data_IF_758202095521
#
_entry.id   IF_758202095521
#
_cell.length_a   1.000
_cell.length_b   1.000
_cell.length_c   1.000
_cell.angle_alpha   90.00
_cell.angle_beta   90.00
_cell.angle_gamma   90.00
#
_symmetry.space_group_name_H-M   'P 1'
#
loop_
_entity.id
_entity.type
_entity.pdbx_description
1 polymer ?
#
# COMPACT_ATOMS: atom_id res chain seq x y z
N UNK A 1 -83.07 -7.37 48.13
CA UNK A 1 -81.73 -8.95 48.18
C UNK A 1 -80.90 -9.18 47.39
N UNK A 2 -79.85 -8.23 47.65
CA UNK A 2 -79.02 -8.45 49.00
C UNK A 2 -78.34 -9.62 48.19
N UNK A 3 -76.94 -9.68 47.96
CA UNK A 3 -75.69 -9.32 48.51
C UNK A 3 -74.55 -9.34 48.14
N UNK A 4 -73.59 -9.03 47.47
CA UNK A 4 -72.64 -8.44 48.03
C UNK A 4 -71.11 -10.09 48.33
N UNK A 5 -70.04 -8.87 47.71
CA UNK A 5 -68.57 -10.21 48.00
C UNK A 5 -67.53 -10.29 46.87
N UNK A 6 -66.83 -8.94 46.75
CA UNK A 6 -65.90 -8.90 47.29
C UNK A 6 -64.68 -9.65 46.82
N UNK A 7 -63.05 -9.63 46.52
CA UNK A 7 -61.65 -9.82 46.77
C UNK A 7 -60.93 -9.34 45.47
N UNK A 8 -60.24 -7.97 45.36
CA UNK A 8 -58.83 -8.10 45.89
C UNK A 8 -57.66 -8.87 45.12
N UNK A 9 -57.54 -7.64 44.53
CA UNK A 9 -55.51 -8.00 44.01
C UNK A 9 -54.92 -9.02 45.16
N UNK A 10 -53.87 -10.11 44.22
CA UNK A 10 -52.73 -10.38 44.32
C UNK A 10 -52.33 -11.44 43.29
N UNK A 11 -51.40 -11.15 42.10
CA UNK A 11 -50.47 -12.06 41.39
C UNK A 11 -49.56 -11.95 41.35
N UNK A 12 -48.36 -11.53 42.27
CA UNK A 12 -47.15 -11.05 42.78
C UNK A 12 -46.38 -12.77 41.92
N UNK A 13 -46.06 -12.97 40.90
CA UNK A 13 -45.21 -13.87 40.11
C UNK A 13 -43.83 -13.54 39.89
N UNK A 14 -43.15 -13.83 41.01
CA UNK A 14 -41.46 -12.51 41.01
C UNK A 14 -41.05 -13.78 39.94
N UNK A 15 -40.00 -12.81 38.90
CA UNK A 15 -39.16 -13.52 37.96
C UNK A 15 -38.46 -14.23 38.59
N UNK A 16 -38.62 -15.79 38.25
CA UNK A 16 -37.24 -16.67 38.17
C UNK A 16 -36.36 -16.43 37.10
N UNK A 17 -34.99 -16.28 37.90
CA UNK A 17 -33.86 -16.41 37.33
C UNK A 17 -33.37 -17.43 36.91
N UNK A 18 -33.89 -18.11 35.66
CA UNK A 18 -32.90 -19.53 35.34
C UNK A 18 -32.15 -18.86 34.06
N UNK A 19 -31.19 -18.66 34.53
CA UNK A 19 -29.84 -17.93 33.86
C UNK A 19 -29.67 -19.52 32.80
N UNK A 20 -29.69 -19.64 31.41
CA UNK A 20 -29.40 -20.78 30.71
C UNK A 20 -27.72 -20.55 30.40
N UNK A 21 -27.55 -22.29 30.74
CA UNK A 21 -25.75 -22.57 30.73
C UNK A 21 -25.34 -21.96 29.33
N UNK A 22 -24.00 -21.30 29.92
CA UNK A 22 -23.27 -21.56 28.21
C UNK A 22 -23.70 -21.53 26.71
N UNK A 23 -23.47 -19.84 26.37
CA UNK A 23 -23.03 -20.07 25.44
C UNK A 23 -21.68 -19.65 25.49
N UNK A 24 -20.83 -20.84 24.77
CA UNK A 24 -19.68 -20.61 24.40
C UNK A 24 -19.98 -20.05 23.06
N UNK A 25 -19.50 -18.84 23.05
CA UNK A 25 -19.14 -17.88 21.80
C UNK A 25 -17.92 -18.60 21.32
N UNK A 26 -18.14 -19.61 20.58
CA UNK A 26 -17.61 -20.27 19.21
C UNK A 26 -17.92 -20.61 18.00
N UNK A 27 -17.37 -19.82 17.28
CA UNK A 27 -17.81 -19.34 16.09
C UNK A 27 -18.36 -17.77 15.72
N UNK A 28 -17.96 -17.04 16.64
CA UNK A 28 -17.91 -15.42 15.46
C UNK A 28 -16.59 -16.19 14.70
N UNK A 29 -16.78 -16.40 13.41
CA UNK A 29 -16.04 -16.13 12.41
C UNK A 29 -15.83 -14.94 12.10
N UNK A 30 -14.83 -14.20 12.08
CA UNK A 30 -15.05 -13.03 11.38
C UNK A 30 -15.29 -12.62 9.56
N UNK A 31 -16.07 -12.47 9.85
CA UNK A 31 -17.02 -11.98 8.83
C UNK A 31 -15.68 -11.61 7.96
N UNK A 32 -15.40 -12.68 6.45
CA UNK A 32 -14.35 -12.35 5.51
C UNK A 32 -14.40 -10.98 5.02
N UNK A 33 -13.78 -10.52 5.02
CA UNK A 33 -13.64 -8.57 4.46
C UNK A 33 -13.02 -9.07 2.77
N UNK A 34 -14.02 -8.54 2.45
CA UNK A 34 -13.72 -9.04 0.47
C UNK A 34 -13.06 -8.16 0.04
N UNK A 35 -12.48 -7.18 0.34
CA UNK A 35 -11.09 -6.25 -0.56
C UNK A 35 -10.15 -6.61 0.04
N UNK A 36 -10.34 -7.53 1.87
CA UNK A 36 -8.75 -7.48 2.16
C UNK A 36 -8.44 -9.41 1.33
N UNK A 37 -9.57 -10.07 1.09
CA UNK A 37 -9.16 -11.48 -0.06
C UNK A 37 -8.80 -11.02 -1.75
N UNK A 38 -9.39 -9.47 -1.99
CA UNK A 38 -8.67 -9.31 -3.62
C UNK A 38 -7.40 -8.77 -3.32
N UNK A 39 -6.96 -8.13 -1.97
CA UNK A 39 -5.58 -7.70 -2.03
C UNK A 39 -4.87 -8.44 -2.00
N UNK A 40 -5.17 -9.68 -1.29
CA UNK A 40 -4.34 -10.96 -0.93
C UNK A 40 -4.14 -11.67 -2.03
N UNK A 41 -5.04 -11.76 -2.92
CA UNK A 41 -4.89 -12.14 -4.30
C UNK A 41 -4.01 -11.46 -5.89
N UNK A 42 -4.13 -10.43 -5.45
CA UNK A 42 -3.48 -8.91 -5.85
C UNK A 42 -4.59 -8.34 -7.44
N UNK A 43 -5.82 -9.18 -6.95
CA UNK A 43 -7.06 -8.52 -8.08
C UNK A 43 -6.87 -6.73 -8.36
N UNK A 44 -6.43 -6.43 -7.64
CA UNK A 44 -6.78 -4.69 -7.85
C UNK A 44 -5.81 -4.51 -9.25
N UNK A 45 -4.54 -5.36 -8.73
CA UNK A 45 -3.08 -5.21 -9.80
C UNK A 45 -2.26 -4.94 -8.58
N UNK A 46 -0.63 -4.54 -9.36
CA UNK A 46 0.42 -4.70 -8.94
C UNK A 46 0.98 -3.50 -9.35
N UNK A 47 1.79 -2.95 -8.32
CA UNK A 47 2.93 -1.69 -8.33
C UNK A 47 3.79 -2.38 -9.59
N UNK A 48 3.59 -0.63 -10.43
CA UNK A 48 4.82 -0.18 -11.81
C UNK A 48 5.52 -0.12 -11.38
N UNK A 49 6.16 0.44 -10.32
CA UNK A 49 7.97 0.66 -10.13
C UNK A 49 8.39 -0.78 -9.80
N UNK A 50 8.88 -1.35 -10.97
CA UNK A 50 9.84 -2.75 -10.31
C UNK A 50 10.39 -2.88 -9.06
N UNK A 51 11.53 -1.94 -8.45
CA UNK A 51 11.88 -2.21 -7.18
C UNK A 51 10.51 -2.45 -6.08
N UNK A 52 9.50 -2.51 -6.79
CA UNK A 52 8.18 -2.77 -5.54
C UNK A 52 7.95 -4.50 -5.65
N UNK A 53 8.72 -5.45 -6.44
CA UNK A 53 8.72 -6.75 -6.69
C UNK A 53 7.51 -7.03 -6.89
N UNK A 54 6.52 -6.30 -7.74
CA UNK A 54 5.05 -6.43 -7.93
C UNK A 54 4.06 -6.65 -6.72
N UNK A 55 4.26 -5.71 -5.94
CA UNK A 55 3.42 -5.55 -4.58
C UNK A 55 2.50 -5.23 -4.80
N UNK A 56 1.49 -6.10 -4.53
CA UNK A 56 -0.25 -5.83 -4.78
C UNK A 56 -0.96 -4.35 -3.99
N UNK A 57 -1.77 -3.60 -4.91
CA UNK A 57 -2.14 -2.71 -4.72
C UNK A 57 -3.66 -2.41 -4.35
N UNK A 58 -3.92 -1.13 -3.27
CA UNK A 58 -5.19 -1.03 -2.68
C UNK A 58 -5.60 -0.09 -3.44
N UNK A 59 -7.16 -0.28 -4.14
CA UNK A 59 -7.97 0.73 -4.68
C UNK A 59 -8.65 2.55 -3.03
N UNK A 60 -8.42 3.31 -4.02
CA UNK A 60 -7.99 4.42 -3.04
C UNK A 60 -8.98 5.67 -3.85
N UNK A 61 -9.83 6.63 -3.30
CA UNK A 61 -10.37 7.86 -3.64
C UNK A 61 -9.20 8.84 -3.71
N UNK A 62 -9.26 9.91 -4.52
CA UNK A 62 -8.93 10.81 -4.32
C UNK A 62 -9.44 12.27 -3.57
N UNK A 63 -10.77 11.90 -3.67
CA UNK A 63 -11.78 12.62 -2.62
C UNK A 63 -13.10 11.58 -2.66
N UNK A 64 -13.91 12.13 -1.22
CA UNK A 64 -14.67 11.69 -1.01
C UNK A 64 -15.99 12.05 -1.73
N UNK A 65 -15.76 13.01 -2.29
CA UNK A 65 -17.21 13.66 -3.34
C UNK A 65 -16.84 13.27 -4.44
N UNK A 66 -18.61 12.65 -4.51
CA UNK A 66 -19.01 11.90 -6.19
C UNK A 66 -18.71 12.87 -7.29
N UNK A 67 -18.05 12.03 -8.47
CA UNK A 67 -18.21 12.85 -9.63
C UNK A 67 -16.88 13.13 -9.53
N UNK A 68 -16.19 13.85 -9.21
CA UNK A 68 -14.77 14.42 -8.93
C UNK A 68 -13.92 13.54 -9.78
N UNK A 69 -13.38 12.77 -9.19
CA UNK A 69 -12.14 12.26 -9.57
C UNK A 69 -11.96 10.59 -9.95
N UNK A 70 -11.52 9.70 -10.41
CA UNK A 70 -11.84 8.66 -10.65
C UNK A 70 -10.45 7.51 -9.40
N UNK A 71 -11.07 6.81 -9.57
CA UNK A 71 -10.45 5.99 -8.75
C UNK A 71 -8.69 5.70 -8.93
N UNK A 72 -7.93 5.92 -7.89
CA UNK A 72 -6.12 5.38 -7.82
C UNK A 72 -6.08 4.01 -7.19
N UNK A 73 -4.69 3.60 -7.28
CA UNK A 73 -4.50 2.44 -6.88
C UNK A 73 -3.10 2.89 -5.92
N UNK A 74 -3.19 2.92 -4.61
CA UNK A 74 -2.14 2.78 -3.58
C UNK A 74 -1.31 1.72 -3.37
N UNK A 75 -0.22 1.91 -3.35
CA UNK A 75 0.69 1.04 -3.07
C UNK A 75 1.71 1.14 -1.87
N UNK A 76 1.16 -0.02 -0.86
CA UNK A 76 1.73 0.11 0.92
C UNK A 76 3.73 0.27 0.55
N UNK A 77 4.26 -0.15 -0.34
CA UNK A 77 5.42 -0.52 -0.38
C UNK A 77 6.09 0.78 -0.48
N UNK A 78 5.78 1.45 -1.38
CA UNK A 78 6.61 2.72 -1.82
C UNK A 78 5.78 3.65 -1.78
N UNK A 79 4.92 3.48 -1.00
CA UNK A 79 3.63 5.16 -0.54
C UNK A 79 3.42 5.68 -1.78
N UNK A 80 3.24 5.30 -2.91
CA UNK A 80 2.99 6.18 -4.10
C UNK A 80 1.46 6.46 -4.49
N UNK A 81 0.99 7.07 -5.29
CA UNK A 81 -0.69 6.51 -6.34
C UNK A 81 0.16 6.10 -7.47
N UNK A 82 -1.01 5.15 -7.96
CA UNK A 82 -0.74 4.79 -9.50
C UNK A 82 -2.01 4.71 -10.21
N UNK A 83 -2.42 5.08 -11.24
CA UNK A 83 -3.44 5.17 -12.59
C UNK A 83 -3.60 3.63 -12.58
N UNK A 84 -4.87 2.93 -12.41
CA UNK A 84 -5.44 1.88 -12.85
C UNK A 84 -4.50 1.82 -14.84
N UNK A 85 -4.34 -0.04 -14.91
CA UNK A 85 -3.59 0.35 -16.22
C UNK A 85 -4.79 0.26 -17.38
N UNK A 86 -5.80 -0.66 -16.89
CA UNK A 86 -7.45 -0.69 -17.71
C UNK A 86 -7.59 0.30 -17.59
N UNK A 87 -8.38 1.03 -19.04
CA UNK A 87 -10.04 2.27 -19.31
C UNK A 87 -10.91 1.95 -18.26
N UNK A 88 -11.33 0.91 -18.14
CA UNK A 88 -12.63 0.07 -17.78
C UNK A 88 -12.62 0.67 -16.27
N UNK A 89 -11.51 0.73 -15.73
CA UNK A 89 -11.25 0.50 -13.85
C UNK A 89 -10.97 2.37 -13.75
N UNK A 90 -9.92 2.79 -14.81
CA UNK A 90 -10.05 4.25 -14.68
C UNK A 90 -10.92 5.23 -14.90
N UNK A 91 -12.47 4.53 -15.23
CA UNK A 91 -13.79 5.15 -15.33
C UNK A 91 -14.89 5.41 -14.52
N UNK A 92 -14.18 4.69 -13.21
CA UNK A 92 -15.17 4.25 -11.85
C UNK A 92 -14.31 5.26 -11.07
N UNK A 93 -15.46 5.95 -10.11
CA UNK A 93 -15.40 6.90 -9.63
C UNK A 93 -14.58 6.65 -7.85
N UNK A 94 -14.08 7.56 -8.00
CA UNK A 94 -12.76 7.06 -6.38
C UNK A 94 -13.53 7.41 -5.41
N UNK A 95 -14.84 7.82 -4.93
CA UNK A 95 -15.52 8.32 -4.36
C UNK A 95 -16.10 7.35 -3.22
N UNK A 96 -16.41 6.02 -4.32
CA UNK A 96 -16.93 4.94 -4.18
C UNK A 96 -15.66 4.01 -2.69
N UNK A 97 -14.61 4.09 -2.95
CA UNK A 97 -13.58 3.47 -2.10
C UNK A 97 -13.32 4.37 -0.92
N UNK A 98 -13.43 5.31 -1.33
CA UNK A 98 -13.25 6.76 0.07
C UNK A 98 -11.44 7.10 0.15
N UNK A 99 -11.20 8.09 0.70
CA UNK A 99 -9.62 8.37 1.10
C UNK A 99 -8.98 7.86 1.60
N UNK A 100 -9.77 6.97 2.72
CA UNK A 100 -8.87 6.66 3.77
C UNK A 100 -8.85 5.50 3.75
N UNK A 101 -9.32 4.23 3.17
CA UNK A 101 -9.50 2.67 2.91
C UNK A 101 -8.10 1.92 3.03
N UNK A 102 -6.98 2.26 2.09
CA UNK A 102 -5.87 1.82 2.43
C UNK A 102 -5.24 1.88 3.62
N UNK A 103 -5.18 3.10 4.39
CA UNK A 103 -4.93 3.20 6.04
C UNK A 103 -5.33 2.49 6.69
N UNK A 104 -7.00 2.50 6.47
CA UNK A 104 -7.50 1.79 7.91
C UNK A 104 -7.10 0.24 7.56
N UNK A 105 -7.19 -0.09 6.63
CA UNK A 105 -7.27 -1.70 6.26
C UNK A 105 -5.48 -1.84 7.10
N UNK A 106 -4.22 -0.72 6.93
CA UNK A 106 -3.04 -1.68 7.11
C UNK A 106 -3.13 -1.39 9.19
N UNK A 107 -4.02 -0.24 9.57
CA UNK A 107 -4.15 0.13 10.84
C UNK A 107 -5.62 -1.33 11.78
N UNK A 108 -5.92 -1.97 10.60
CA UNK A 108 -6.75 -2.78 10.99
C UNK A 108 -5.50 -4.32 11.18
N UNK A 109 -4.95 -4.55 10.07
CA UNK A 109 -3.94 -5.48 9.56
C UNK A 109 -2.87 -5.39 9.89
N UNK A 110 -2.06 -4.69 10.96
CA UNK A 110 -0.70 -4.67 10.72
C UNK A 110 0.58 -5.37 10.44
N UNK A 111 0.32 -6.62 9.95
CA UNK A 111 1.01 -7.82 9.15
C UNK A 111 0.86 -7.76 7.93
N UNK A 112 0.05 -6.93 7.01
CA UNK A 112 0.21 -6.74 6.13
C UNK A 112 0.93 -5.60 5.01
N UNK A 113 1.33 -4.71 6.21
CA UNK A 113 2.69 -4.03 6.22
C UNK A 113 3.63 -4.20 5.28
N UNK A 114 3.78 -4.17 4.06
CA UNK A 114 5.37 -4.71 3.14
C UNK A 114 6.64 -4.12 3.82
N UNK A 115 7.54 -4.78 4.00
CA UNK A 115 8.83 -4.37 4.38
C UNK A 115 9.50 -4.01 3.47
N UNK A 116 10.12 -2.59 3.59
CA UNK A 116 10.52 -1.65 2.85
C UNK A 116 12.02 -2.35 2.13
N UNK A 117 12.49 -3.23 3.02
CA UNK A 117 13.95 -3.67 2.81
C UNK A 117 13.49 -4.35 1.53
N UNK A 118 14.50 -4.18 0.43
CA UNK A 118 14.83 -4.70 -1.06
C UNK A 118 15.74 -6.03 -1.38
N UNK A 119 14.41 -7.12 -0.36
CA UNK A 119 15.19 -8.29 -0.13
C UNK A 119 15.21 -9.19 -1.84
N UNK A 120 16.00 -9.21 -2.64
CA UNK A 120 15.49 -9.74 -3.97
C UNK A 120 16.34 -11.38 -3.45
N UNK A 121 15.51 -12.07 -2.77
CA UNK A 121 16.11 -13.47 -2.95
C UNK A 121 15.58 -14.78 -3.60
N UNK A 122 14.76 -14.50 -5.09
CA UNK A 122 14.17 -14.77 -5.56
C UNK A 122 14.85 -15.24 -7.27
N UNK A 123 15.30 -14.11 -7.45
CA UNK A 123 16.03 -14.08 -8.79
C UNK A 123 17.83 -14.37 -9.06
N UNK A 124 18.72 -15.61 -8.28
CA UNK A 124 20.00 -15.34 -8.99
C UNK A 124 20.21 -16.74 -8.50
N UNK A 125 19.78 -18.18 -9.43
CA UNK A 125 20.53 -19.34 -8.86
C UNK A 125 20.75 -20.24 -9.89
N UNK A 126 21.75 -19.20 -10.73
CA UNK A 126 22.88 -20.16 -11.34
C UNK A 126 24.34 -19.01 -12.17
N UNK A 127 25.07 -19.24 -11.62
CA UNK A 127 26.56 -18.86 -12.10
C UNK A 127 27.64 -18.50 -11.03
N UNK A 128 28.35 -20.03 -10.63
CA UNK A 128 29.51 -19.39 -10.07
C UNK A 128 30.35 -18.89 -9.94
N UNK A 129 31.10 -18.74 -8.48
CA UNK A 129 32.88 -17.85 -8.38
C UNK A 129 33.15 -17.86 -6.76
N UNK A 130 33.87 -18.80 -6.48
CA UNK A 130 34.58 -18.84 -5.23
C UNK A 130 34.68 -17.71 -4.04
N UNK A 131 33.81 -17.89 -3.18
CA UNK A 131 34.79 -16.82 -2.07
C UNK A 131 34.42 -17.67 -1.03
N UNK A 132 34.82 -18.80 -0.50
CA UNK A 132 34.97 -19.54 1.00
C UNK A 132 35.55 -18.99 2.10
N UNK A 133 35.89 -17.81 1.84
CA UNK A 133 36.53 -17.26 3.60
C UNK A 133 35.16 -16.13 3.99
N UNK A 134 33.98 -15.85 3.58
CA UNK A 134 33.29 -14.68 4.60
C UNK A 134 32.17 -15.93 5.32
N UNK A 135 32.10 -17.20 5.45
CA UNK A 135 31.01 -17.58 5.58
C UNK A 135 30.75 -18.32 7.12
N UNK A 136 32.58 -18.00 7.81
CA UNK A 136 32.44 -17.75 9.01
C UNK A 136 32.19 -16.95 9.70
N UNK A 137 31.89 -15.43 9.39
CA UNK A 137 31.71 -14.47 10.62
C UNK A 137 30.18 -14.15 10.00
N UNK A 138 29.37 -14.85 9.91
CA UNK A 138 27.93 -13.99 9.49
C UNK A 138 26.88 -14.66 9.87
N UNK A 139 27.48 -16.20 10.80
CA UNK A 139 26.67 -16.95 11.64
C UNK A 139 26.44 -16.61 12.98
N UNK A 140 27.56 -15.83 13.70
CA UNK A 140 26.95 -15.35 15.11
C UNK A 140 26.00 -14.17 15.64
N UNK A 141 25.81 -13.94 14.47
CA UNK A 141 24.80 -12.79 14.66
C UNK A 141 23.66 -12.53 13.98
N UNK A 142 23.11 -14.01 13.46
CA UNK A 142 21.56 -14.40 12.96
C UNK A 142 21.29 -15.08 13.70
N UNK A 143 21.46 -15.38 14.99
CA UNK A 143 20.60 -15.81 16.12
C UNK A 143 19.98 -14.99 16.93
N UNK A 144 20.09 -13.83 17.04
CA UNK A 144 18.90 -12.27 18.09
C UNK A 144 18.40 -11.59 17.24
N UNK A 145 18.29 -11.80 15.92
CA UNK A 145 17.48 -11.20 15.40
C UNK A 145 16.22 -11.70 14.76
N UNK A 146 15.81 -12.98 15.18
CA UNK A 146 14.52 -13.88 15.52
C UNK A 146 13.14 -13.82 16.25
N UNK A 147 13.54 -12.58 16.91
CA UNK A 147 12.53 -12.10 17.82
C UNK A 147 11.89 -11.08 18.28
N UNK A 148 11.63 -10.02 17.33
CA UNK A 148 11.48 -8.89 17.38
C UNK A 148 10.01 -8.33 16.70
N UNK A 149 8.69 -8.74 16.90
CA UNK A 149 7.32 -8.41 16.07
C UNK A 149 6.49 -7.22 16.86
N UNK A 150 6.93 -5.82 16.30
CA UNK A 150 6.09 -4.81 17.03
C UNK A 150 6.63 -4.03 17.59
N UNK A 151 7.11 -2.87 17.73
CA UNK A 151 7.26 -1.33 18.37
C UNK A 151 8.00 -0.63 17.52
N UNK A 152 7.88 0.92 17.25
CA UNK A 152 8.64 1.45 16.41
C UNK A 152 9.48 2.52 17.02
N UNK A 153 10.28 1.65 18.15
CA UNK A 153 11.71 3.15 18.57
C UNK A 153 12.88 1.80 18.42
N UNK A 154 13.15 2.19 17.33
CA UNK A 154 14.97 1.46 17.03
C UNK A 154 15.28 1.75 15.76
N UNK A 155 14.50 1.58 14.74
CA UNK A 155 14.64 1.84 13.51
C UNK A 155 15.00 3.45 12.91
N UNK A 156 16.38 3.28 12.85
CA UNK A 156 17.28 4.51 12.58
C UNK A 156 16.37 5.07 10.89
N UNK A 157 15.89 5.44 10.73
CA UNK A 157 15.38 5.93 9.13
C UNK A 157 16.33 6.40 8.03
N UNK A 158 17.43 7.09 8.73
CA UNK A 158 18.56 7.10 7.94
C UNK A 158 19.36 6.06 7.11
N UNK A 159 19.76 4.67 7.97
CA UNK A 159 19.56 3.70 7.93
C UNK A 159 18.89 2.61 6.66
N UNK A 160 17.66 2.73 7.01
CA UNK A 160 16.33 2.31 6.22
C UNK A 160 16.64 3.00 4.80
N UNK A 161 16.91 4.15 4.18
CA UNK A 161 16.88 5.28 3.56
C UNK A 161 17.84 5.06 2.65
N UNK A 162 19.30 4.79 3.36
CA UNK A 162 20.61 4.30 2.82
C UNK A 162 20.72 3.02 2.00
N UNK A 163 19.66 2.24 2.41
CA UNK A 163 19.15 0.56 2.30
C UNK A 163 18.26 0.80 1.15
N UNK A 164 17.79 1.42 0.48
CA UNK A 164 16.28 1.26 0.01
C UNK A 164 17.83 1.07 -1.87
N UNK A 165 17.17 0.71 -2.06
CA UNK A 165 17.78 0.46 -3.68
C UNK A 165 16.91 1.22 -4.87
N UNK A 166 17.51 1.96 -5.50
CA UNK A 166 17.38 3.26 -6.51
C UNK A 166 17.23 3.13 -7.80
N UNK A 167 16.41 2.81 -8.98
CA UNK A 167 16.59 2.63 -10.13
C UNK A 167 17.88 3.41 -10.59
N UNK A 168 19.33 3.01 -10.90
CA UNK A 168 20.27 3.82 -11.32
C UNK A 168 20.56 3.17 -13.05
N UNK A 169 20.24 4.63 -13.65
CA UNK A 169 20.60 4.22 -15.40
C UNK A 169 21.39 4.06 -15.58
N UNK A 170 22.11 2.89 -16.90
CA UNK A 170 23.31 2.72 -16.84
C UNK A 170 22.92 2.86 -18.62
N UNK A 171 23.80 2.84 -19.43
CA UNK A 171 23.78 2.76 -20.76
C UNK A 171 25.45 2.02 -21.51
N UNK A 172 25.25 1.18 -22.23
CA UNK A 172 26.71 0.17 -21.79
C UNK A 172 27.13 -0.53 -20.73
N UNK A 173 26.47 -0.54 -20.13
CA UNK A 173 27.14 -0.65 -18.33
C UNK A 173 27.82 0.19 -17.16
N UNK A 174 28.10 1.50 -18.02
CA UNK A 174 28.15 2.47 -17.63
C UNK A 174 27.22 3.53 -17.09
N UNK A 175 27.54 3.90 -15.93
CA UNK A 175 26.42 4.76 -15.44
C UNK A 175 26.17 6.01 -15.94
N UNK A 176 25.01 6.51 -15.98
CA UNK A 176 25.20 7.69 -16.10
C UNK A 176 25.57 9.12 -15.36
N UNK A 177 26.99 9.79 -15.92
CA UNK A 177 27.30 10.85 -15.19
C UNK A 177 26.27 11.64 -15.08
N UNK A 178 26.61 12.63 -13.93
CA UNK A 178 25.38 13.96 -13.31
C UNK A 178 25.36 15.26 -14.34
N UNK A 179 26.63 15.28 -15.05
CA UNK A 179 27.29 16.01 -15.73
C UNK A 179 25.99 15.96 -17.58
N UNK A 180 25.81 15.20 -17.81
CA UNK A 180 25.45 14.01 -18.77
C UNK A 180 23.76 14.42 -18.82
N UNK A 181 23.27 14.44 -18.07
CA UNK A 181 22.04 14.97 -17.21
C UNK A 181 21.72 16.05 -17.00
N UNK A 182 22.64 17.10 -16.72
CA UNK A 182 22.24 17.98 -16.60
C UNK A 182 22.57 19.13 -17.92
N UNK A 183 23.63 18.68 -18.93
CA UNK A 183 23.40 19.21 -20.35
C UNK A 183 22.54 18.95 -21.07
N UNK A 184 21.63 17.49 -20.80
CA UNK A 184 20.37 17.72 -21.78
C UNK A 184 19.52 18.07 -21.29
N UNK A 185 19.30 18.74 -19.92
CA UNK A 185 17.89 18.96 -19.53
C UNK A 185 18.06 21.12 -20.18
N UNK A 186 19.50 21.24 -20.18
CA UNK A 186 20.12 22.61 -20.65
C UNK A 186 19.57 22.51 -22.13
N UNK A 187 20.48 22.03 -22.90
CA UNK A 187 20.01 21.57 -24.44
C UNK A 187 18.44 21.89 -24.92
N UNK A 188 17.58 20.92 -23.69
CA UNK A 188 15.87 20.79 -24.03
C UNK A 188 15.70 22.17 -23.78
N UNK A 189 15.85 23.21 -23.04
CA UNK A 189 15.28 24.32 -22.86
C UNK A 189 15.98 25.38 -23.44
N UNK A 190 17.44 25.41 -24.11
CA UNK A 190 17.61 25.89 -25.38
C UNK A 190 16.89 25.78 -26.52
N UNK A 191 16.46 24.75 -26.91
CA UNK A 191 15.87 24.07 -27.99
C UNK A 191 14.23 24.80 -28.13
N UNK A 192 13.89 24.76 -26.48
CA UNK A 192 12.61 25.75 -26.46
C UNK A 192 12.08 27.24 -26.86
N UNK A 193 13.57 27.19 -26.28
CA UNK A 193 13.77 28.75 -26.82
C UNK A 193 14.24 29.59 -28.18
N UNK A 194 14.24 28.40 -29.05
CA UNK A 194 14.92 28.81 -29.77
C UNK A 194 13.65 28.67 -30.55
N UNK A 195 12.56 27.60 -30.70
CA UNK A 195 11.30 27.37 -31.08
C UNK A 195 10.67 28.45 -30.62
N UNK A 196 10.63 29.36 -29.81
CA UNK A 196 10.07 30.13 -29.82
C UNK A 196 10.55 31.19 -30.10
N UNK A 197 11.49 31.60 -30.72
CA UNK A 197 12.57 32.51 -30.89
C UNK A 197 11.57 32.66 -32.91
N UNK A 198 12.14 31.61 -33.25
CA UNK A 198 11.34 31.00 -34.72
C UNK A 198 9.86 31.42 -34.92
N UNK A 199 9.30 30.92 -33.46
CA UNK A 199 7.67 31.26 -34.17
C UNK A 199 7.31 32.72 -33.84
N UNK A 200 8.21 33.57 -33.22
CA UNK A 200 8.01 35.07 -33.16
C UNK A 200 8.34 35.71 -34.80
N UNK A 201 9.38 35.33 -35.08
CA UNK A 201 9.97 35.42 -36.60
C UNK A 201 8.72 35.16 -37.78
N UNK A 202 8.30 34.16 -37.16
CA UNK A 202 7.17 33.16 -38.24
C UNK A 202 6.38 34.73 -38.39
N UNK A 203 5.82 34.60 -37.08
CA UNK A 203 4.55 35.59 -37.42
C UNK A 203 5.21 37.61 -37.30
N UNK A 204 5.90 37.36 -37.25
CA UNK A 204 6.46 39.18 -37.84
C UNK A 204 6.74 38.70 -39.36
N UNK A 205 7.02 37.79 -40.15
CA UNK A 205 7.23 37.51 -41.65
C UNK A 205 6.48 37.39 -42.51
N UNK A 206 5.48 36.99 -41.95
CA UNK A 206 3.81 37.09 -42.86
C UNK A 206 3.33 38.01 -43.32
N UNK A 207 3.88 38.47 -44.67
CA UNK A 207 3.40 39.57 -45.38
C UNK A 207 1.78 40.54 -45.18
#
# INVERSE_FOLDING_TARGET
>A
MDRNGSRSDQDGASPSSSIPPSFHSSNYTPSKNPQLEKYKRADFGRCPRVLCASQPLLPVGLTDIPYEKSVKLYCGKCEDLYSPKSSRHGSIDGAYFGTTFPHLLFLVYPTLIPSKDGDMSTVAKDAGGDTKSKQRRLREESESAIAAEGGGEGISTASVALKAERYRPRIYGFQVHEIAKLQRWQEAIRDKQIARLEALEAEKGAP
#
